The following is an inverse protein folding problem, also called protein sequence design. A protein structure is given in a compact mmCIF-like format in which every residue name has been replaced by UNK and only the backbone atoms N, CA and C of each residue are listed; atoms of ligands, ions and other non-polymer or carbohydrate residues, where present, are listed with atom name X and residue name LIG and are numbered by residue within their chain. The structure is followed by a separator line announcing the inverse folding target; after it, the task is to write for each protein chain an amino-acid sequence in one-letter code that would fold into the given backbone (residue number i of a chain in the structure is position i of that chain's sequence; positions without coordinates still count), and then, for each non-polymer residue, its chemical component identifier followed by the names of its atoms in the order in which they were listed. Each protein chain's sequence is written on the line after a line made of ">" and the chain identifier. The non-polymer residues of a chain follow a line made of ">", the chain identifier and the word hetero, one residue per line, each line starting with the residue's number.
data_IF_531563126302
#
_entry.id   IF_531563126302
#
_cell.length_a   1.000
_cell.length_b   1.000
_cell.length_c   1.000
_cell.angle_alpha   90.00
_cell.angle_beta   90.00
_cell.angle_gamma   90.00
#
_symmetry.space_group_name_H-M   'P 1'
#
loop_
_entity.id
_entity.type
_entity.pdbx_description
1 polymer ?
#
# COMPACT_ATOMS: atom_id res chain seq x y z
N UNK A 1 66.13 6.48 20.85
CA UNK A 1 64.83 5.53 20.30
C UNK A 1 63.39 6.02 21.51
N UNK A 2 63.85 5.81 22.84
CA UNK A 2 62.89 5.97 23.83
C UNK A 2 62.40 7.68 24.60
N UNK A 3 63.02 7.99 23.86
CA UNK A 3 62.32 9.43 24.45
C UNK A 3 61.53 9.81 22.88
N UNK A 4 61.33 9.21 21.84
CA UNK A 4 60.55 9.26 20.49
C UNK A 4 59.89 8.22 20.49
N UNK A 5 59.70 7.40 21.29
CA UNK A 5 58.93 5.93 22.03
C UNK A 5 57.65 6.94 22.52
N UNK A 6 58.43 7.49 23.66
CA UNK A 6 57.29 8.37 24.89
C UNK A 6 56.62 9.59 24.20
N UNK A 7 57.43 10.17 23.24
CA UNK A 7 56.86 11.23 22.67
C UNK A 7 55.37 10.44 21.74
N UNK A 8 55.53 9.92 20.79
CA UNK A 8 54.67 9.35 20.24
C UNK A 8 53.68 8.51 21.31
N UNK A 9 53.86 8.06 22.28
CA UNK A 9 52.91 7.61 23.12
C UNK A 9 52.02 8.28 23.88
N UNK A 10 52.52 9.82 24.34
CA UNK A 10 51.51 10.93 24.73
C UNK A 10 50.76 11.70 23.41
N UNK A 11 51.06 11.09 22.31
CA UNK A 11 50.14 12.22 21.21
C UNK A 11 48.81 10.94 20.86
N UNK A 12 49.84 9.57 21.08
CA UNK A 12 48.68 8.73 20.69
C UNK A 12 47.68 8.72 22.01
N UNK A 13 47.67 8.98 23.33
CA UNK A 13 47.41 9.02 24.42
C UNK A 13 46.15 10.24 24.21
N UNK A 14 47.06 11.60 23.70
CA UNK A 14 46.09 12.87 23.42
C UNK A 14 44.88 12.58 22.71
N UNK A 15 45.48 12.26 21.15
CA UNK A 15 44.22 11.90 20.18
C UNK A 15 43.05 10.78 20.70
N UNK A 16 43.39 9.50 21.35
CA UNK A 16 42.44 8.85 22.10
C UNK A 16 41.28 9.73 23.21
N UNK A 17 42.08 10.57 23.80
CA UNK A 17 41.12 11.55 24.77
C UNK A 17 40.20 12.21 23.77
N UNK A 18 40.80 12.97 22.63
CA UNK A 18 40.18 13.69 22.17
C UNK A 18 39.08 13.12 21.71
N UNK A 19 39.29 11.53 20.42
CA UNK A 19 38.21 10.83 20.20
C UNK A 19 37.51 10.14 20.95
N UNK A 20 37.64 10.37 22.10
CA UNK A 20 36.38 9.63 23.05
C UNK A 20 35.70 11.01 23.63
N UNK A 21 36.26 12.23 23.93
CA UNK A 21 35.43 13.65 24.16
C UNK A 21 34.89 13.71 23.22
N UNK A 22 35.16 13.93 21.77
CA UNK A 22 34.30 13.80 20.42
C UNK A 22 33.03 13.18 20.60
N UNK A 23 33.46 11.89 20.74
CA UNK A 23 32.60 10.91 20.84
C UNK A 23 31.03 11.03 21.95
N UNK A 24 31.86 11.33 23.01
CA UNK A 24 30.82 11.50 24.07
C UNK A 24 29.86 12.68 23.61
N UNK A 25 30.32 13.93 23.19
CA UNK A 25 29.85 15.05 22.22
C UNK A 25 28.75 14.96 21.73
N UNK A 26 29.40 14.31 20.56
CA UNK A 26 28.48 13.30 19.54
C UNK A 26 27.17 12.84 20.37
N UNK A 27 27.27 11.63 21.40
CA UNK A 27 26.25 10.98 22.36
C UNK A 27 25.49 11.88 22.99
N UNK A 28 25.65 12.92 23.33
CA UNK A 28 24.82 13.91 23.86
C UNK A 28 24.05 14.49 22.94
N UNK A 29 24.67 15.00 22.06
CA UNK A 29 23.72 15.89 21.03
C UNK A 29 22.49 15.75 21.35
N UNK A 30 22.23 16.92 21.07
CA UNK A 30 20.56 16.91 20.93
C UNK A 30 19.46 16.24 19.99
N UNK A 31 18.78 15.34 20.34
CA UNK A 31 17.50 15.31 19.08
C UNK A 31 16.66 16.62 18.65
N UNK A 32 16.33 16.28 17.38
CA UNK A 32 15.58 17.52 16.82
C UNK A 32 14.60 17.41 17.49
N UNK A 33 13.26 18.47 18.45
CA UNK A 33 12.27 17.98 19.09
C UNK A 33 10.65 17.55 17.79
N UNK A 34 10.87 18.12 16.35
CA UNK A 34 10.32 17.68 15.38
C UNK A 34 10.65 16.47 14.92
N UNK A 35 11.23 15.22 15.40
CA UNK A 35 11.48 13.75 15.62
C UNK A 35 10.79 13.47 16.78
N UNK A 36 10.89 13.72 17.99
CA UNK A 36 10.53 13.20 18.73
C UNK A 36 9.15 13.56 19.19
N UNK A 37 8.65 14.63 18.60
CA UNK A 37 6.84 14.86 18.01
C UNK A 37 6.43 14.18 17.17
N UNK A 38 7.03 13.83 16.30
CA UNK A 38 7.18 12.39 15.35
C UNK A 38 6.66 11.05 15.66
N UNK A 39 7.61 10.53 16.63
CA UNK A 39 7.99 9.34 17.62
C UNK A 39 6.50 9.42 18.34
N UNK A 40 6.67 10.76 18.96
CA UNK A 40 5.07 10.31 19.86
C UNK A 40 3.73 9.48 19.00
N UNK A 41 3.92 10.45 17.72
CA UNK A 41 2.79 10.33 16.69
C UNK A 41 2.69 9.06 16.17
N UNK A 42 3.31 8.12 15.97
CA UNK A 42 3.71 7.25 15.16
C UNK A 42 3.54 5.89 16.51
N UNK A 43 4.14 6.03 17.97
CA UNK A 43 3.63 5.49 18.97
C UNK A 43 2.51 5.52 19.54
N UNK A 44 1.61 6.65 18.99
CA UNK A 44 0.29 6.54 19.55
C UNK A 44 -0.82 6.02 18.63
N UNK A 45 -0.57 4.53 19.03
CA UNK A 45 -1.85 3.98 17.98
C UNK A 45 -2.92 4.38 17.73
N UNK A 46 -3.21 4.46 16.09
CA UNK A 46 -4.78 4.64 16.10
C UNK A 46 -5.72 3.59 16.62
N UNK A 47 -6.88 4.00 17.07
CA UNK A 47 -7.82 2.93 17.38
C UNK A 47 -8.53 2.30 16.09
N UNK A 48 -8.95 0.97 16.60
CA UNK A 48 -9.46 0.08 15.33
C UNK A 48 -10.84 0.03 15.63
N UNK A 49 -12.32 0.00 15.34
CA UNK A 49 -13.23 -0.14 15.75
C UNK A 49 -13.97 -0.82 14.75
N UNK A 50 -14.59 -1.88 15.14
CA UNK A 50 -15.50 -2.46 14.40
C UNK A 50 -15.23 -4.00 14.22
N UNK A 51 -15.34 -4.79 13.12
CA UNK A 51 -14.89 -6.14 12.75
C UNK A 51 -13.60 -6.16 11.82
N UNK A 52 -12.73 -7.24 12.86
CA UNK A 52 -11.58 -6.92 12.03
C UNK A 52 -11.28 -7.90 11.24
N UNK A 53 -10.79 -8.12 9.92
CA UNK A 53 -11.11 -8.84 8.76
C UNK A 53 -9.96 -9.97 8.72
N UNK A 54 -8.86 -9.72 9.21
CA UNK A 54 -7.53 -10.00 9.77
C UNK A 54 -7.66 -11.85 9.58
N UNK A 55 -8.20 -12.26 10.22
CA UNK A 55 -7.90 -13.83 10.28
C UNK A 55 -8.87 -14.42 8.65
N UNK A 56 -9.57 -13.91 7.86
CA UNK A 56 -9.80 -13.94 6.75
C UNK A 56 -8.81 -13.80 5.69
N UNK A 57 -8.21 -12.54 6.06
CA UNK A 57 -7.57 -12.51 4.91
C UNK A 57 -5.62 -13.42 5.00
N UNK A 58 -5.83 -13.30 6.31
CA UNK A 58 -4.59 -14.31 6.29
C UNK A 58 -4.52 -15.98 6.05
N UNK A 59 -5.66 -16.51 5.99
CA UNK A 59 -6.51 -17.73 5.37
C UNK A 59 -7.12 -17.85 4.30
N UNK A 60 -7.06 -16.80 3.70
CA UNK A 60 -7.44 -16.74 2.04
C UNK A 60 -7.42 -17.57 0.98
N UNK A 61 -6.22 -18.12 1.30
CA UNK A 61 -5.97 -19.50 -0.11
C UNK A 61 -6.79 -20.74 0.51
N UNK A 62 -7.25 -20.28 1.36
CA UNK A 62 -7.43 -21.84 1.83
C UNK A 62 -8.98 -22.51 1.88
N UNK A 63 -9.81 -22.95 1.29
CA UNK A 63 -11.06 -23.40 1.00
C UNK A 63 -11.87 -24.13 1.85
N UNK A 64 -12.72 -24.12 2.96
CA UNK A 64 -13.47 -24.86 3.64
C UNK A 64 -13.40 -25.07 5.12
N UNK A 65 -12.81 -23.65 5.19
CA UNK A 65 -12.84 -23.14 6.87
C UNK A 65 -14.01 -21.95 7.37
N UNK A 66 -14.82 -22.24 8.43
CA UNK A 66 -15.56 -21.35 8.40
C UNK A 66 -15.09 -20.02 9.53
N UNK A 67 -15.61 -19.43 9.77
CA UNK A 67 -15.45 -17.98 10.60
C UNK A 67 -14.57 -18.42 11.77
N UNK A 68 -15.16 -19.37 12.73
CA UNK A 68 -14.32 -19.61 13.81
C UNK A 68 -13.27 -20.53 13.77
N UNK A 69 -12.74 -21.65 12.64
CA UNK A 69 -11.91 -22.14 12.40
C UNK A 69 -10.54 -21.33 11.57
N UNK A 70 -10.96 -20.18 10.89
CA UNK A 70 -10.08 -19.13 10.03
C UNK A 70 -9.95 -18.25 11.86
N UNK A 71 -10.61 -17.98 12.92
CA UNK A 71 -10.08 -17.23 13.81
C UNK A 71 -8.53 -18.18 14.72
N UNK A 72 -9.18 -19.29 15.14
CA UNK A 72 -8.57 -20.21 15.82
C UNK A 72 -7.21 -20.24 14.83
N UNK A 73 -7.16 -20.90 13.49
CA UNK A 73 -6.07 -20.63 12.88
C UNK A 73 -5.09 -19.63 12.84
N UNK A 74 -5.59 -18.10 13.08
CA UNK A 74 -4.95 -17.03 13.37
C UNK A 74 -4.37 -17.22 14.56
N UNK A 75 -5.07 -17.69 15.66
CA UNK A 75 -4.78 -17.20 16.96
C UNK A 75 -3.30 -18.66 17.17
N UNK A 76 -3.32 -19.68 16.71
CA UNK A 76 -2.47 -20.37 16.64
C UNK A 76 -1.54 -20.27 16.03
N UNK A 77 -1.16 -19.54 14.77
CA UNK A 77 0.06 -19.34 14.05
C UNK A 77 0.43 -17.71 15.10
N UNK A 78 0.07 -16.92 15.84
CA UNK A 78 0.12 -15.71 16.45
C UNK A 78 0.80 -16.55 18.17
N UNK A 79 0.32 -17.58 18.51
CA UNK A 79 1.24 -18.59 19.15
C UNK A 79 2.27 -19.46 19.35
N UNK A 80 2.75 -19.71 17.85
CA UNK A 80 3.61 -20.44 17.07
C UNK A 80 4.94 -18.86 16.67
N UNK A 81 4.13 -17.87 16.37
CA UNK A 81 4.93 -16.91 16.40
C UNK A 81 5.92 -16.17 17.37
N UNK A 82 4.40 -16.30 18.61
CA UNK A 82 5.70 -15.82 19.80
C UNK A 82 6.43 -16.25 20.64
N UNK A 83 6.49 -17.88 20.04
CA UNK A 83 6.61 -19.08 21.11
C UNK A 83 8.45 -19.04 20.73
N UNK A 84 8.81 -18.52 19.24
CA UNK A 84 9.75 -18.54 18.60
C UNK A 84 10.70 -17.72 18.69
N UNK A 85 11.22 -17.52 19.78
CA UNK A 85 12.45 -16.47 19.99
C UNK A 85 13.19 -15.56 18.95
N UNK A 86 13.66 -16.44 17.77
CA UNK A 86 14.73 -16.32 17.19
C UNK A 86 14.04 -15.66 15.58
N UNK A 87 12.85 -16.09 15.15
CA UNK A 87 12.06 -16.04 14.36
C UNK A 87 12.46 -16.58 13.20
N UNK A 88 13.01 -17.99 13.37
CA UNK A 88 13.15 -18.96 12.12
C UNK A 88 12.44 -19.87 11.84
N UNK A 89 10.76 -19.59 12.38
CA UNK A 89 9.38 -20.34 11.76
C UNK A 89 9.43 -19.41 10.32
N UNK A 90 8.88 -20.51 9.94
CA UNK A 90 8.43 -19.72 8.43
C UNK A 90 7.26 -18.80 8.85
N UNK A 91 7.26 -17.73 8.21
CA UNK A 91 6.35 -16.74 8.33
C UNK A 91 5.05 -16.89 7.39
N UNK A 92 4.40 -18.93 7.19
CA UNK A 92 3.29 -19.07 6.80
C UNK A 92 2.86 -20.01 7.87
N UNK A 93 1.27 -19.84 7.77
CA UNK A 93 0.39 -20.36 8.51
C UNK A 93 0.46 -22.30 8.52
N UNK A 94 0.60 -22.41 9.90
CA UNK A 94 0.63 -24.09 10.05
C UNK A 94 -0.57 -24.81 9.03
N UNK A 95 -1.78 -23.87 8.40
CA UNK A 95 -2.86 -24.77 6.92
C UNK A 95 -2.09 -25.40 6.41
N UNK A 96 -0.68 -25.15 5.58
CA UNK A 96 0.21 -25.46 4.65
C UNK A 96 0.21 -26.77 5.18
N UNK A 97 0.25 -27.09 6.49
CA UNK A 97 0.73 -29.11 6.78
C UNK A 97 -0.44 -29.80 6.04
N UNK A 98 -2.02 -29.51 6.04
CA UNK A 98 -3.00 -30.53 6.22
C UNK A 98 -4.11 -30.13 5.38
N UNK A 99 -4.13 -28.81 4.37
CA UNK A 99 -4.97 -27.94 3.53
C UNK A 99 -4.19 -27.71 2.05
N UNK A 100 -5.00 -27.55 1.01
CA UNK A 100 -4.04 -27.30 -0.15
C UNK A 100 -4.27 -25.87 0.15
N UNK A 101 -3.58 -25.21 -0.61
CA UNK A 101 -3.28 -23.60 -0.35
C UNK A 101 -3.59 -23.37 -2.21
N UNK A 102 -4.73 -22.21 -2.39
CA UNK A 102 -4.46 -21.84 -3.69
C UNK A 102 -3.94 -20.90 -4.22
N UNK A 103 -3.45 -20.80 -5.24
CA UNK A 103 -2.45 -19.73 -5.60
C UNK A 103 -3.01 -19.32 -7.14
N UNK A 104 -2.51 -18.25 -7.22
CA UNK A 104 -3.26 -17.49 -8.75
C UNK A 104 -2.22 -18.00 -9.42
N UNK A 105 -2.72 -18.37 -10.87
CA UNK A 105 -2.29 -19.06 -12.28
C UNK A 105 -1.68 -17.97 -12.99
N UNK A 106 -0.80 -18.48 -13.71
CA UNK A 106 -0.49 -18.00 -15.04
C UNK A 106 -1.28 -17.26 -15.68
N UNK A 107 -1.21 -16.15 -16.21
CA UNK A 107 -2.48 -15.66 -17.31
C UNK A 107 -3.56 -15.56 -16.52
N UNK A 108 -4.18 -15.30 -15.39
CA UNK A 108 -5.42 -15.35 -14.68
C UNK A 108 -5.10 -13.90 -14.50
N UNK A 109 -4.43 -12.74 -14.23
CA UNK A 109 -4.32 -11.57 -14.29
C UNK A 109 -3.89 -10.64 -15.17
N UNK A 110 -5.67 -9.36 -15.42
CA UNK A 110 -5.40 -8.17 -16.82
C UNK A 110 -3.67 -7.57 -16.21
N UNK A 111 -3.35 -8.02 -15.19
CA UNK A 111 -2.23 -7.05 -14.66
C UNK A 111 -2.52 -6.38 -13.51
N UNK A 112 -1.46 -5.51 -12.96
CA UNK A 112 -2.40 -4.71 -11.55
C UNK A 112 -2.42 -2.89 -11.65
N UNK A 113 -3.05 -2.80 -13.10
CA UNK A 113 -4.07 -1.94 -13.20
C UNK A 113 -5.02 -1.91 -13.59
N UNK A 114 -5.60 -2.98 -14.34
CA UNK A 114 -6.53 -3.88 -15.28
C UNK A 114 -7.13 -2.89 -16.50
N UNK A 115 -6.04 -2.29 -16.96
CA UNK A 115 -5.99 -1.89 -17.93
C UNK A 115 -6.32 -1.94 -19.29
N UNK A 116 -7.76 -2.08 -19.96
CA UNK A 116 -7.92 -2.91 -20.57
C UNK A 116 -8.53 -4.19 -20.80
N UNK A 117 -8.53 -4.94 -19.56
CA UNK A 117 -8.60 -6.36 -19.09
C UNK A 117 -9.93 -6.63 -19.48
N UNK A 118 -11.26 -6.18 -20.01
CA UNK A 118 -12.23 -7.04 -20.70
C UNK A 118 -11.91 -7.00 -22.26
N UNK A 119 -10.97 -6.54 -22.64
CA UNK A 119 -10.45 -6.09 -24.21
C UNK A 119 -9.28 -7.87 -24.20
N UNK A 120 -8.46 -7.93 -23.18
CA UNK A 120 -7.69 -8.95 -23.06
C UNK A 120 -8.38 -10.23 -22.82
N UNK A 121 -9.66 -10.35 -22.21
CA UNK A 121 -10.60 -11.46 -21.53
C UNK A 121 -11.12 -12.24 -22.88
N UNK A 122 -11.60 -10.82 -23.72
CA UNK A 122 -12.38 -10.95 -24.96
C UNK A 122 -11.37 -11.88 -25.72
N UNK A 123 -10.32 -11.05 -25.87
CA UNK A 123 -9.22 -11.97 -26.98
C UNK A 123 -9.06 -13.31 -26.68
N UNK A 124 -8.76 -13.70 -25.82
CA UNK A 124 -8.90 -15.04 -24.92
C UNK A 124 -9.49 -15.54 -23.70
N UNK A 125 -11.23 -15.55 -23.99
CA UNK A 125 -11.74 -15.98 -23.41
C UNK A 125 -11.64 -17.25 -22.26
N UNK A 126 -10.94 -18.12 -23.28
CA UNK A 126 -10.43 -19.57 -22.60
C UNK A 126 -9.49 -19.65 -21.36
N UNK A 127 -8.52 -19.00 -22.00
CA UNK A 127 -7.14 -18.67 -20.31
C UNK A 127 -7.78 -18.31 -19.30
N UNK A 128 -8.87 -17.28 -19.44
CA UNK A 128 -8.96 -17.13 -18.12
C UNK A 128 -10.03 -17.83 -17.34
N UNK A 129 -11.17 -18.76 -18.22
CA UNK A 129 -11.92 -19.54 -17.75
C UNK A 129 -11.03 -20.64 -17.22
N UNK A 130 -9.84 -21.30 -17.86
CA UNK A 130 -8.77 -22.28 -17.16
C UNK A 130 -7.62 -21.65 -16.01
N UNK A 131 -7.82 -20.57 -15.65
CA UNK A 131 -6.64 -19.79 -14.96
C UNK A 131 -7.55 -19.41 -13.78
N UNK A 132 -9.24 -19.42 -13.55
CA UNK A 132 -9.89 -19.00 -12.57
C UNK A 132 -10.79 -20.79 -12.04
N UNK A 133 -10.31 -21.76 -12.81
CA UNK A 133 -11.46 -22.87 -12.08
C UNK A 133 -10.97 -23.51 -11.22
N UNK A 134 -11.88 -23.56 -10.27
CA UNK A 134 -11.83 -24.30 -8.97
C UNK A 134 -11.63 -22.99 -8.00
N UNK A 135 -11.56 -21.89 -8.59
CA UNK A 135 -11.76 -20.22 -7.53
C UNK A 135 -12.70 -19.77 -6.97
N UNK A 136 -14.00 -20.60 -7.26
CA UNK A 136 -15.16 -20.09 -6.39
C UNK A 136 -15.56 -20.03 -5.35
N UNK A 137 -14.73 -20.49 -4.59
CA UNK A 137 -14.90 -20.18 -3.15
C UNK A 137 -14.19 -19.06 -2.58
N UNK A 138 -12.92 -19.34 -3.46
CA UNK A 138 -11.84 -18.28 -3.21
C UNK A 138 -12.50 -16.76 -3.36
N UNK A 139 -12.71 -16.78 -4.56
CA UNK A 139 -13.81 -15.39 -5.10
C UNK A 139 -14.77 -14.71 -4.04
N UNK A 140 -16.00 -15.93 -3.91
CA UNK A 140 -16.68 -15.90 -2.65
C UNK A 140 -16.12 -14.85 -1.07
N UNK A 141 -14.69 -15.69 -0.83
CA UNK A 141 -13.86 -14.90 0.16
C UNK A 141 -13.19 -13.20 -0.18
N UNK A 142 -13.09 -13.59 -1.43
CA UNK A 142 -12.65 -11.85 -1.68
C UNK A 142 -13.56 -10.99 -2.06
N UNK A 143 -14.89 -11.45 -2.14
CA UNK A 143 -15.89 -10.52 -1.67
C UNK A 143 -16.41 -10.38 -0.13
N UNK A 144 -16.50 -11.50 0.74
CA UNK A 144 -16.34 -11.76 2.19
C UNK A 144 -15.53 -10.38 2.95
N UNK A 145 -14.18 -10.31 2.31
CA UNK A 145 -13.58 -9.46 2.91
C UNK A 145 -14.02 -7.84 2.60
N UNK A 146 -14.94 -7.24 1.98
CA UNK A 146 -15.25 -6.27 2.13
C UNK A 146 -16.45 -5.75 2.92
N UNK A 147 -16.97 -6.68 3.63
CA UNK A 147 -17.01 -6.46 4.72
C UNK A 147 -16.58 -6.35 6.19
N UNK A 148 -15.60 -6.81 6.30
CA UNK A 148 -14.29 -6.17 7.55
C UNK A 148 -14.68 -4.74 7.30
N UNK A 149 -14.05 -3.76 8.36
CA UNK A 149 -13.51 -2.47 8.49
C UNK A 149 -12.22 -2.69 8.83
N UNK A 150 -11.56 -3.26 9.40
CA UNK A 150 -9.94 -3.12 9.11
C UNK A 150 -9.65 -3.93 9.15
N UNK A 151 -7.96 -4.47 9.15
CA UNK A 151 -7.09 -5.91 8.96
C UNK A 151 -6.29 -5.23 9.53
N UNK A 152 -6.09 -5.44 10.90
CA UNK A 152 -5.14 -5.07 12.32
C UNK A 152 -4.62 -6.93 12.33
N UNK A 153 -3.48 -6.33 11.86
CA UNK A 153 -2.41 -7.74 12.01
C UNK A 153 -2.11 -8.09 13.82
N UNK A 154 -1.92 -8.92 14.30
CA UNK A 154 -1.93 -9.81 15.65
C UNK A 154 -0.31 -10.20 15.95
N UNK A 155 0.42 -9.99 14.97
CA UNK A 155 1.67 -10.75 14.68
C UNK A 155 2.67 -9.22 15.22
N UNK A 156 3.57 -9.62 16.69
CA UNK A 156 4.22 -8.45 16.82
C UNK A 156 5.53 -8.67 16.31
N UNK A 157 6.38 -7.39 16.01
CA UNK A 157 7.45 -7.41 15.16
C UNK A 157 8.68 -7.75 16.43
N UNK A 158 9.51 -8.83 16.18
CA UNK A 158 10.25 -9.40 17.11
C UNK A 158 11.39 -9.50 16.27
N UNK A 159 13.33 -9.65 17.42
CA UNK A 159 13.99 -10.18 16.73
C UNK A 159 15.07 -9.72 15.70
N UNK A 160 15.54 -10.08 14.86
CA UNK A 160 16.45 -9.94 13.65
C UNK A 160 15.72 -9.54 12.61
N UNK A 161 14.62 -10.18 12.44
CA UNK A 161 13.97 -10.80 11.74
C UNK A 161 13.28 -9.05 10.75
N UNK A 162 13.40 -8.59 9.69
CA UNK A 162 13.09 -7.43 9.44
C UNK A 162 11.28 -7.61 9.12
N UNK A 163 10.95 -8.57 8.30
CA UNK A 163 9.37 -8.56 8.15
C UNK A 163 8.76 -9.96 9.39
N UNK A 164 7.42 -8.77 9.62
CA UNK A 164 6.42 -9.67 10.34
C UNK A 164 6.05 -11.16 9.30
N UNK A 165 5.03 -12.05 9.46
CA UNK A 165 4.69 -13.06 9.10
C UNK A 165 3.40 -12.08 8.03
N UNK A 166 3.77 -12.09 6.56
CA UNK A 166 2.51 -11.74 6.23
C UNK A 166 1.08 -13.06 5.36
N UNK A 167 -0.06 -12.09 5.22
CA UNK A 167 -0.66 -13.06 3.66
C UNK A 167 -0.20 -13.16 3.08
N UNK A 168 -0.94 -14.38 2.20
CA UNK A 168 -0.76 -14.24 0.83
C UNK A 168 -1.67 -13.67 -0.22
N UNK A 169 -0.70 -12.48 -0.55
CA UNK A 169 -1.61 -11.30 -1.10
C UNK A 169 -1.52 -11.23 -2.51
N UNK A 170 -0.84 -12.91 -2.83
CA UNK A 170 -0.81 -13.01 -4.27
C UNK A 170 -1.97 -13.07 -4.87
N UNK A 171 -3.42 -13.95 -4.32
CA UNK A 171 -4.06 -14.18 -4.50
C UNK A 171 -5.43 -13.15 -4.09
N UNK A 172 -4.91 -11.86 -3.56
CA UNK A 172 -6.18 -10.90 -3.64
C UNK A 172 -6.58 -10.20 -4.68
N UNK A 173 -5.86 -10.12 -5.71
CA UNK A 173 -6.33 -9.48 -7.07
C UNK A 173 -6.97 -10.82 -8.21
N UNK A 174 -7.00 -11.63 -7.57
CA UNK A 174 -7.39 -12.69 -8.40
C UNK A 174 -9.11 -12.43 -9.02
N UNK A 175 -9.82 -12.02 -7.66
CA UNK A 175 -11.24 -12.50 -8.70
C UNK A 175 -11.46 -10.61 -9.07
N UNK A 176 -10.31 -9.62 -9.96
CA UNK A 176 -10.28 -8.71 -10.99
C UNK A 176 -10.79 -9.21 -12.26
N UNK A 177 -9.80 -10.27 -12.98
CA UNK A 177 -10.26 -10.82 -13.90
C UNK A 177 -10.91 -11.50 -14.01
N UNK A 178 -11.75 -12.19 -13.18
CA UNK A 178 -12.44 -13.31 -12.93
C UNK A 178 -14.14 -12.11 -13.45
N UNK A 179 -14.46 -11.13 -12.46
CA UNK A 179 -15.34 -10.23 -12.24
C UNK A 179 -15.47 -10.02 -14.42
N UNK A 180 -13.92 -9.48 -15.06
CA UNK A 180 -14.02 -9.35 -16.21
C UNK A 180 -14.23 -10.08 -17.19
N UNK A 181 -14.13 -11.53 -16.72
CA UNK A 181 -14.53 -12.40 -17.48
C UNK A 181 -16.23 -13.05 -17.16
N UNK A 182 -16.52 -12.99 -15.79
CA UNK A 182 -18.43 -13.04 -15.98
C UNK A 182 -19.12 -11.80 -16.69
N UNK A 183 -18.61 -10.47 -16.66
CA UNK A 183 -18.95 -9.51 -17.28
C UNK A 183 -18.98 -9.89 -19.32
N UNK A 184 -17.72 -10.45 -19.53
CA UNK A 184 -17.78 -11.15 -21.20
C UNK A 184 -18.44 -11.72 -21.21
N UNK A 185 -19.32 -12.68 -20.58
CA UNK A 185 -19.98 -14.11 -20.45
C UNK A 185 -21.65 -13.74 -20.12
N UNK A 186 -21.64 -12.81 -19.82
CA UNK A 186 -22.86 -12.16 -19.86
C UNK A 186 -23.62 -11.74 -18.66
N UNK A 187 -22.97 -11.88 -17.56
CA UNK A 187 -23.08 -11.84 -15.77
C UNK A 187 -22.56 -10.15 -15.70
N UNK A 188 -23.37 -9.05 -16.24
CA UNK A 188 -23.18 -8.13 -16.12
C UNK A 188 -23.60 -7.60 -14.45
N UNK A 189 -24.29 -7.90 -13.96
CA UNK A 189 -24.93 -7.43 -12.61
C UNK A 189 -24.16 -7.78 -11.73
N UNK A 190 -23.75 -9.18 -11.71
CA UNK A 190 -22.45 -9.98 -10.76
C UNK A 190 -21.25 -9.31 -10.94
N UNK A 191 -20.79 -8.99 -12.33
CA UNK A 191 -19.64 -8.31 -12.64
C UNK A 191 -19.16 -6.68 -11.75
N UNK A 192 -20.64 -5.93 -12.32
CA UNK A 192 -20.57 -4.71 -11.74
C UNK A 192 -20.60 -4.60 -9.78
N UNK A 193 -21.46 -5.76 -9.29
CA UNK A 193 -21.41 -5.91 -7.63
C UNK A 193 -19.99 -6.58 -7.14
N UNK A 194 -19.30 -7.57 -7.73
CA UNK A 194 -18.41 -8.00 -7.63
C UNK A 194 -17.14 -6.81 -7.66
N UNK A 195 -16.87 -5.92 -8.97
CA UNK A 195 -16.13 -5.00 -8.40
C UNK A 195 -16.05 -3.70 -7.79
N UNK A 196 -17.08 -3.48 -7.51
CA UNK A 196 -17.98 -2.67 -6.28
C UNK A 196 -17.14 -3.12 -5.29
N UNK A 197 -17.13 -4.35 -4.97
CA UNK A 197 -16.70 -5.37 -3.68
C UNK A 197 -15.34 -5.20 -3.31
N UNK A 198 -14.64 -5.29 -4.49
CA UNK A 198 -13.40 -5.23 -4.43
C UNK A 198 -12.78 -3.87 -4.39
N UNK A 199 -13.27 -2.91 -5.32
CA UNK A 199 -12.83 -1.58 -4.80
C UNK A 199 -13.38 -1.51 -3.10
N UNK A 200 -14.66 -1.56 -2.26
CA UNK A 200 -14.80 -1.08 -1.58
C UNK A 200 -13.73 -2.34 -0.38
N UNK A 201 -13.13 -3.29 -0.45
CA UNK A 201 -12.44 -4.04 0.38
C UNK A 201 -10.82 -2.82 -0.08
N UNK A 202 -10.61 -2.60 -0.85
CA UNK A 202 -9.85 -1.57 -1.72
C UNK A 202 -9.47 -0.43 -0.43
N UNK A 203 -10.87 0.16 -0.90
CA UNK A 203 -10.69 1.39 0.46
C UNK A 203 -10.47 1.23 1.71
N UNK A 204 -11.14 0.00 2.36
CA UNK A 204 -10.45 -0.39 3.73
C UNK A 204 -9.19 -0.90 4.29
N UNK A 205 -8.59 -1.47 3.34
CA UNK A 205 -7.48 -2.01 3.20
C UNK A 205 -6.31 -1.27 3.22
N UNK A 206 -6.46 0.24 2.53
CA UNK A 206 -5.88 1.44 2.62
C UNK A 206 -5.40 1.88 3.68
N UNK A 207 -6.11 2.39 4.81
CA UNK A 207 -6.55 2.80 6.21
C UNK A 207 -6.04 1.73 7.20
N UNK A 208 -6.67 1.01 6.89
CA UNK A 208 -7.14 -0.42 7.80
C UNK A 208 -6.26 -1.84 8.57
N UNK A 209 -5.14 -1.36 7.47
CA UNK A 209 -3.92 -2.52 7.21
C UNK A 209 -2.86 -1.96 8.17
N UNK A 210 -2.12 -2.83 8.87
CA UNK A 210 -1.46 -2.72 9.71
C UNK A 210 0.35 -2.32 8.74
N UNK A 211 0.68 -2.49 7.58
CA UNK A 211 1.60 -2.27 7.25
C UNK A 211 1.82 -1.60 6.09
N UNK A 212 2.62 -0.92 5.26
CA UNK A 212 2.85 -0.26 3.97
C UNK A 212 2.18 -1.34 2.63
N UNK A 213 2.58 -2.45 2.84
CA UNK A 213 2.15 -3.54 1.93
C UNK A 213 0.63 -3.56 1.60
N UNK A 214 0.05 -3.31 3.00
CA UNK A 214 -1.28 -3.66 2.92
C UNK A 214 -2.14 -2.54 2.04
N UNK A 215 -1.37 -1.32 2.69
CA UNK A 215 -2.01 -0.42 1.91
C UNK A 215 -1.67 -0.15 0.41
N UNK A 216 -0.51 -0.42 0.33
CA UNK A 216 -0.38 -0.31 -1.20
C UNK A 216 -0.96 -1.56 -2.14
N UNK A 217 -1.22 -2.87 -1.27
CA UNK A 217 -2.54 -3.72 -1.97
C UNK A 217 -3.54 -2.78 -1.99
N UNK A 218 -4.45 -2.02 -1.01
CA UNK A 218 -5.98 -1.61 -1.32
C UNK A 218 -6.02 -0.80 -2.24
N UNK A 219 -4.73 0.19 -2.57
CA UNK A 219 -4.61 0.81 -3.24
C UNK A 219 -4.99 0.80 -5.04
N UNK A 220 -3.73 -0.77 -5.04
CA UNK A 220 -3.99 -1.09 -6.24
C UNK A 220 -5.35 -2.07 -6.35
N UNK A 221 -5.88 -2.38 -5.55
CA UNK A 221 -7.41 -2.81 -5.27
C UNK A 221 -8.27 -2.14 -6.51
N UNK A 222 -8.27 -0.34 -5.24
CA UNK A 222 -9.10 0.71 -6.03
C UNK A 222 -8.56 0.80 -7.29
N UNK A 223 -7.24 0.92 -7.57
CA UNK A 223 -7.15 1.34 -9.31
C UNK A 223 -7.95 0.22 -10.19
N UNK A 224 -7.74 -0.84 -9.95
CA UNK A 224 -7.80 -2.02 -10.62
C UNK A 224 -9.42 -2.16 -10.77
N UNK A 225 -10.42 -2.51 -9.95
CA UNK A 225 -11.57 -2.44 -10.01
C UNK A 225 -12.39 -0.90 -10.40
N UNK A 226 -11.66 -0.07 -10.06
CA UNK A 226 -12.44 1.35 -10.73
C UNK A 226 -12.25 1.52 -12.06
N UNK A 227 -10.91 0.99 -12.59
CA UNK A 227 -10.66 0.83 -14.26
C UNK A 227 -11.73 -0.36 -14.83
N UNK A 228 -12.03 -1.39 -13.97
CA UNK A 228 -12.73 -2.56 -15.00
C UNK A 228 -14.18 -2.10 -14.82
N UNK A 229 -14.59 -1.03 -14.08
CA UNK A 229 -15.74 -0.82 -13.91
C UNK A 229 -15.84 0.15 -14.74
N UNK A 230 -15.11 1.39 -14.76
CA UNK A 230 -14.97 2.08 -16.18
C UNK A 230 -15.41 1.18 -17.18
N UNK A 231 -14.28 0.41 -17.57
CA UNK A 231 -14.49 -0.45 -19.34
C UNK A 231 -15.94 -0.92 -19.22
N UNK A 232 -16.62 -1.48 -18.10
CA UNK A 232 -17.59 -1.79 -18.04
C UNK A 232 -18.79 -0.66 -18.32
N UNK A 233 -18.74 0.34 -18.06
CA UNK A 233 -19.43 1.50 -17.65
C UNK A 233 -19.45 1.72 -19.69
N UNK A 234 -18.74 1.86 -20.26
CA UNK A 234 -18.87 2.75 -21.04
C UNK A 234 -19.77 2.10 -22.28
N UNK A 235 -19.60 0.43 -22.01
CA UNK A 235 -20.31 -0.39 -23.07
C UNK A 235 -22.15 -0.45 -22.57
N UNK A 236 -22.51 -0.11 -21.49
CA UNK A 236 -23.69 0.50 -20.55
C UNK A 236 -24.46 1.64 -21.41
N UNK A 237 -25.82 1.27 -21.12
CA UNK A 237 -26.46 3.09 -21.08
C UNK A 237 -25.91 4.00 -19.98
N UNK A 238 -25.80 5.23 -20.33
CA UNK A 238 -25.59 6.26 -19.25
C UNK A 238 -26.17 6.06 -18.34
N UNK A 239 -27.53 6.09 -18.04
CA UNK A 239 -28.64 5.80 -16.91
C UNK A 239 -28.61 3.81 -16.63
N UNK A 240 -27.81 3.11 -17.13
CA UNK A 240 -28.04 1.85 -16.14
C UNK A 240 -28.28 1.96 -14.84
N UNK A 241 -28.80 1.34 -14.05
CA UNK A 241 -28.91 1.40 -12.84
C UNK A 241 -27.42 0.55 -11.92
N UNK A 242 -26.68 1.22 -11.07
CA UNK A 242 -26.01 0.60 -10.93
C UNK A 242 -26.36 -0.53 -9.27
N UNK A 243 -25.79 -1.68 -9.17
CA UNK A 243 -25.73 -2.43 -7.14
C UNK A 243 -25.44 -1.48 -6.15
N UNK A 244 -26.24 -1.60 -5.29
CA UNK A 244 -26.34 -0.82 -4.02
C UNK A 244 -25.01 -0.70 -3.71
N UNK A 245 -23.99 -1.59 -3.93
CA UNK A 245 -22.90 -1.93 -3.47
C UNK A 245 -21.82 -0.57 -3.85
N UNK A 246 -22.01 -0.15 -5.31
CA UNK A 246 -21.76 0.45 -5.60
C UNK A 246 -22.28 2.23 -5.66
N UNK A 247 -22.85 2.19 -4.43
CA UNK A 247 -23.35 3.23 -3.56
C UNK A 247 -22.38 3.98 -2.82
N UNK A 248 -21.81 3.23 -2.41
CA UNK A 248 -20.56 4.05 -1.48
C UNK A 248 -19.64 3.86 -2.13
N UNK A 249 -19.19 2.87 -2.78
CA UNK A 249 -17.82 2.06 -2.98
C UNK A 249 -17.62 2.96 -4.27
N UNK A 250 -18.27 3.80 -5.50
CA UNK A 250 -17.60 5.05 -6.39
C UNK A 250 -17.61 5.87 -5.35
N UNK A 251 -18.15 6.81 -4.34
CA UNK A 251 -17.68 7.78 -3.68
C UNK A 251 -16.17 8.38 -3.59
N UNK A 252 -15.84 9.63 -3.96
CA UNK A 252 -14.50 9.93 -3.87
C UNK A 252 -14.27 9.81 -2.33
N UNK A 253 -12.73 9.11 -2.48
CA UNK A 253 -12.00 9.37 -1.47
C UNK A 253 -12.03 10.70 -0.75
N UNK A 254 -12.11 9.87 0.87
CA UNK A 254 -11.72 10.98 1.70
C UNK A 254 -10.41 11.33 2.29
N UNK A 255 -9.59 12.10 3.06
CA UNK A 255 -8.37 11.89 3.47
C UNK A 255 -8.11 10.94 4.12
N UNK A 256 -9.40 10.77 5.43
CA UNK A 256 -8.80 9.54 6.03
C UNK A 256 -8.64 7.73 5.79
N UNK A 257 -9.38 7.94 4.57
CA UNK A 257 -9.62 6.52 3.43
C UNK A 257 -8.10 6.24 2.62
N UNK A 258 -7.32 7.55 2.20
CA UNK A 258 -6.59 7.59 2.14
C UNK A 258 -4.95 7.62 2.70
N UNK A 259 -5.21 7.82 4.08
CA UNK A 259 -3.86 7.95 4.91
C UNK A 259 -3.40 6.50 5.37
N UNK A 260 -1.97 7.01 5.19
CA UNK A 260 -1.13 6.02 5.51
C UNK A 260 -0.51 6.10 6.90
N UNK A 261 -0.87 7.28 7.98
CA UNK A 261 -0.23 6.82 9.25
C UNK A 261 -0.68 5.40 9.65
N UNK A 262 -1.57 5.05 9.84
CA UNK A 262 -1.41 3.47 10.62
C UNK A 262 -0.60 2.62 9.84
N UNK A 263 -0.18 2.47 8.27
CA UNK A 263 0.39 1.88 7.68
C UNK A 263 2.09 2.30 8.39
N UNK A 264 2.47 3.54 8.26
CA UNK A 264 3.89 3.90 8.97
C UNK A 264 3.82 3.71 10.74
N UNK A 265 3.09 3.49 11.29
CA UNK A 265 2.95 2.95 12.62
C UNK A 265 3.66 1.65 13.00
N UNK A 266 2.75 0.65 12.26
CA UNK A 266 3.76 -0.47 11.69
C UNK A 266 4.76 -0.35 10.62
N UNK A 267 5.59 0.34 10.21
CA UNK A 267 6.95 0.46 9.49
C UNK A 267 7.76 0.78 11.17
N UNK A 268 6.91 1.66 11.71
CA UNK A 268 7.78 2.35 12.56
C UNK A 268 8.21 1.40 13.99
N UNK A 269 6.86 0.20 14.00
CA UNK A 269 7.20 -0.70 15.36
C UNK A 269 8.07 -1.91 14.69
N UNK A 270 8.18 -2.05 13.45
CA UNK A 270 8.95 -3.19 12.75
C UNK A 270 10.63 -2.48 13.20
N UNK A 271 10.52 -1.34 12.58
CA UNK A 271 11.98 -0.89 12.73
C UNK A 271 12.70 -0.76 14.07
N UNK A 272 11.84 -0.39 15.67
CA UNK A 272 12.05 -0.44 16.76
C UNK A 272 12.43 -2.13 16.76
N UNK A 273 11.66 -3.22 16.74
CA UNK A 273 12.13 -4.38 17.01
C UNK A 273 13.46 -4.61 16.50
N UNK A 274 13.52 -4.28 15.33
CA UNK A 274 15.24 -4.37 14.06
C UNK A 274 16.17 -3.84 15.08
N UNK A 275 16.06 -2.50 15.75
CA UNK A 275 17.01 -2.02 16.08
C UNK A 275 17.21 -2.48 17.87
N UNK A 276 15.94 -2.98 18.47
CA UNK A 276 16.30 -3.20 19.63
C UNK A 276 17.07 -4.50 19.90
N UNK A 277 16.63 -5.73 18.60
CA UNK A 277 17.65 -6.76 18.61
C UNK A 277 18.96 -6.30 18.52
N UNK A 278 19.35 -5.66 17.35
CA UNK A 278 20.70 -4.95 17.04
C UNK A 278 21.26 -4.38 18.14
N UNK A 279 21.19 -3.44 19.08
CA UNK A 279 21.31 -2.46 19.79
C UNK A 279 22.03 -3.76 21.07
N UNK A 280 21.41 -4.97 21.42
CA UNK A 280 22.13 -5.93 22.36
C UNK A 280 22.87 -6.94 21.85
N UNK A 281 23.54 -6.32 20.39
CA UNK A 281 24.90 -7.73 20.41
C UNK A 281 26.17 -6.44 20.85
N UNK A 282 26.78 -7.59 20.97
CA UNK A 282 28.46 -7.37 21.52
C UNK A 282 29.11 -6.09 20.56
N UNK A 283 28.99 -4.72 21.07
CA UNK A 283 29.83 -3.70 20.56
C UNK A 283 28.75 -2.63 19.35
N UNK A 284 27.65 -3.23 19.58
CA UNK A 284 26.70 -2.84 18.74
C UNK A 284 26.02 -1.12 19.66
N UNK A 285 26.33 -1.29 21.24
CA UNK A 285 26.39 0.47 21.49
C UNK A 285 26.97 1.36 21.38
N UNK A 286 28.25 0.95 20.90
CA UNK A 286 29.30 1.71 20.59
C UNK A 286 28.87 2.49 19.25
N UNK A 287 28.40 2.09 18.44
CA UNK A 287 28.04 2.26 16.98
C UNK A 287 26.58 2.62 16.69
N UNK A 288 25.82 2.41 17.63
CA UNK A 288 24.61 2.27 17.53
C UNK A 288 23.82 2.77 18.80
N UNK A 289 23.24 4.36 18.67
CA UNK A 289 22.61 4.92 19.57
C UNK A 289 21.01 4.67 18.93
N UNK A 290 20.05 3.99 20.08
CA UNK A 290 19.13 3.18 19.90
C UNK A 290 18.01 4.40 19.56
N UNK A 291 18.38 5.73 20.73
CA UNK A 291 17.68 6.55 21.09
C UNK A 291 17.66 7.68 20.26
N UNK A 292 18.75 7.83 19.24
CA UNK A 292 18.94 8.64 18.11
C UNK A 292 18.18 8.01 16.96
N UNK A 293 18.74 6.79 16.83
CA UNK A 293 18.20 6.25 15.63
C UNK A 293 16.91 6.08 15.75
N UNK A 294 15.99 5.90 16.41
CA UNK A 294 14.28 5.80 16.74
C UNK A 294 14.03 6.79 16.23
N UNK A 295 14.32 7.93 16.89
CA UNK A 295 13.50 9.35 16.65
C UNK A 295 13.95 9.50 15.38
N UNK A 296 15.21 8.92 14.77
CA UNK A 296 15.58 9.14 12.92
C UNK A 296 14.19 8.58 12.13
N UNK A 297 14.10 7.43 12.19
CA UNK A 297 13.47 6.53 11.75
C UNK A 297 11.65 6.64 12.14
N UNK A 298 11.68 8.23 13.22
CA UNK A 298 10.11 8.52 13.21
C UNK A 298 10.31 9.96 12.27
N UNK A 299 11.44 10.61 12.42
CA UNK A 299 11.39 11.96 11.40
C UNK A 299 11.40 11.19 9.91
N UNK A 300 11.32 10.16 9.25
CA UNK A 300 11.52 9.99 7.98
C UNK A 300 9.98 8.93 7.82
N UNK A 301 9.25 8.44 8.87
CA UNK A 301 8.14 8.25 8.52
C UNK A 301 6.61 8.85 9.29
N UNK A 302 7.11 10.01 10.42
CA UNK A 302 6.01 10.64 10.87
C UNK A 302 5.45 11.61 10.14
N UNK A 303 5.72 11.88 9.05
CA UNK A 303 5.29 12.94 8.37
C UNK A 303 3.42 12.17 7.93
N UNK A 304 3.42 10.96 7.84
CA UNK A 304 1.98 10.19 7.29
C UNK A 304 0.55 10.59 8.44
N UNK A 305 1.48 10.82 10.20
CA UNK A 305 0.69 11.21 11.12
C UNK A 305 0.10 12.61 11.42
N UNK A 306 0.90 13.35 10.42
CA UNK A 306 1.06 15.09 10.61
C UNK A 306 -0.49 15.71 10.16
N UNK A 307 -1.43 16.75 10.91
CA UNK A 307 -2.24 17.33 9.49
C UNK A 307 -1.58 18.03 8.58
N UNK A 308 -0.36 18.04 8.41
CA UNK A 308 0.42 18.61 6.78
C UNK A 308 -0.23 17.44 5.77
N UNK A 309 -0.30 16.28 6.64
CA UNK A 309 -0.59 15.18 5.46
C UNK A 309 -1.89 15.17 5.16
N UNK A 310 -2.89 15.03 6.33
CA UNK A 310 -4.62 15.31 5.95
C UNK A 310 -4.96 16.32 5.14
N UNK A 311 -4.09 17.69 5.21
CA UNK A 311 -4.29 18.97 4.40
C UNK A 311 -4.17 18.72 2.87
N UNK A 312 -2.92 17.93 2.77
CA UNK A 312 -2.50 17.66 1.35
C UNK A 312 -3.30 16.69 0.72
N UNK A 313 -3.73 15.68 1.55
CA UNK A 313 -4.81 14.37 1.05
C UNK A 313 -5.82 15.42 0.61
N UNK A 314 -6.61 16.07 1.29
CA UNK A 314 -8.09 16.71 1.07
C UNK A 314 -7.86 17.86 -0.17
N UNK A 315 -6.72 18.86 0.01
CA UNK A 315 -6.15 19.37 -1.41
C UNK A 315 -6.06 18.67 -2.57
N UNK A 316 -5.23 17.17 -2.48
CA UNK A 316 -4.93 16.55 -3.77
C UNK A 316 -3.42 16.62 -3.95
N UNK A 317 -2.79 17.60 -2.81
CA UNK A 317 -1.36 17.82 -3.25
C UNK A 317 -0.24 16.93 -2.95
N UNK A 318 1.03 16.49 -3.72
CA UNK A 318 1.94 16.06 -2.97
C UNK A 318 1.95 15.78 -1.75
N UNK A 319 1.99 14.51 -0.86
CA UNK A 319 2.57 14.34 0.66
C UNK A 319 3.62 14.92 0.90
N UNK A 320 3.66 15.90 1.83
CA UNK A 320 5.16 16.12 2.53
C UNK A 320 6.09 15.17 3.38
N UNK A 321 6.40 14.19 2.10
CA UNK A 321 7.34 13.50 2.55
C UNK A 321 8.65 14.09 2.53
N UNK A 322 9.28 14.30 3.63
CA UNK A 322 10.42 15.08 4.02
C UNK A 322 11.78 13.77 3.62
N UNK A 323 12.85 14.57 3.25
CA UNK A 323 14.10 14.02 2.54
C UNK A 323 14.57 13.70 4.07
N UNK A 324 15.38 12.26 4.43
CA UNK A 324 15.91 12.22 5.06
C UNK A 324 17.41 13.62 5.03
N UNK A 325 17.52 14.32 6.66
CA UNK A 325 18.73 14.63 6.72
C UNK A 325 19.80 14.01 6.59
N UNK A 326 20.93 14.92 5.93
CA UNK A 326 22.35 14.60 5.70
C UNK A 326 22.92 14.53 7.07
N UNK A 327 23.98 13.57 6.60
CA UNK A 327 25.01 13.07 8.39
C UNK A 327 25.41 14.83 8.96
N UNK A 328 25.10 14.39 10.30
CA UNK A 328 24.95 15.78 11.54
C UNK A 328 25.95 14.90 12.67
N UNK A 329 26.72 16.18 13.59
CA UNK A 329 27.57 15.81 14.70
C UNK A 329 27.09 14.22 15.28
N UNK A 330 25.70 14.26 15.57
CA UNK A 330 25.12 12.86 16.32
C UNK A 330 25.66 11.68 15.34
N UNK A 331 25.97 11.87 14.71
CA UNK A 331 26.22 10.56 13.42
C UNK A 331 27.51 10.08 14.20
N UNK A 332 28.62 10.61 14.70
CA UNK A 332 29.77 10.44 14.72
C UNK A 332 29.68 9.08 15.76
N UNK A 333 28.84 8.95 16.97
CA UNK A 333 28.16 8.29 17.88
C UNK A 333 27.28 7.23 17.27
N UNK A 334 26.64 7.32 16.43
CA UNK A 334 25.53 6.62 15.77
C UNK A 334 25.62 6.49 14.18
N UNK A 335 27.07 5.82 13.69
CA UNK A 335 27.42 5.51 12.62
C UNK A 335 26.06 4.42 11.73
N UNK A 336 25.93 3.30 12.43
CA UNK A 336 25.05 2.60 12.04
C UNK A 336 23.53 2.79 11.80
N UNK A 337 23.25 3.82 12.97
CA UNK A 337 22.16 4.01 13.05
C UNK A 337 21.94 4.90 11.95
N UNK A 338 22.69 6.05 11.22
CA UNK A 338 22.74 7.20 10.23
C UNK A 338 22.66 6.17 9.09
N UNK A 339 23.24 5.50 8.85
CA UNK A 339 23.53 4.39 7.67
C UNK A 339 22.33 3.48 7.47
N UNK A 340 21.85 3.02 8.38
CA UNK A 340 20.33 2.06 8.18
C UNK A 340 19.46 2.81 7.76
N UNK A 341 18.99 3.92 8.52
CA UNK A 341 17.85 4.91 8.16
C UNK A 341 18.10 5.79 6.90
N UNK A 342 19.50 6.09 5.97
CA UNK A 342 19.95 5.96 4.84
C UNK A 342 19.26 5.34 3.66
N UNK A 343 19.43 4.12 4.13
CA UNK A 343 19.50 2.97 2.86
C UNK A 343 17.68 2.67 2.91
N UNK A 344 17.30 2.24 4.13
CA UNK A 344 15.60 2.36 4.26
C UNK A 344 15.02 3.91 3.81
N UNK A 345 15.28 4.61 3.43
CA UNK A 345 14.70 5.93 3.32
C UNK A 345 14.16 6.27 2.24
N UNK A 346 14.78 5.95 0.76
CA UNK A 346 13.97 6.29 -0.56
C UNK A 346 13.01 5.69 -1.05
N UNK A 347 12.77 4.63 -0.37
CA UNK A 347 11.84 3.49 -1.39
C UNK A 347 10.41 4.25 -0.47
N UNK A 348 9.79 4.96 0.20
CA UNK A 348 9.01 5.18 0.90
C UNK A 348 8.14 6.46 -0.06
N UNK A 349 8.74 7.24 -0.27
CA UNK A 349 7.89 8.26 -1.58
C UNK A 349 7.74 7.78 -2.72
N UNK A 350 8.09 6.41 -3.50
CA UNK A 350 7.74 5.94 -4.10
C UNK A 350 6.20 5.30 -4.17
N UNK A 351 5.89 4.69 -2.62
CA UNK A 351 4.70 4.10 -2.73
C UNK A 351 3.45 5.34 -1.65
N UNK A 352 4.58 6.10 -1.34
CA UNK A 352 3.45 7.63 -0.64
C UNK A 352 2.20 7.64 -1.59
N UNK A 353 2.28 7.88 -2.70
CA UNK A 353 1.61 8.38 -4.06
C UNK A 353 0.80 7.50 -4.31
N UNK A 354 0.75 6.40 -4.10
CA UNK A 354 -0.39 5.16 -4.92
C UNK A 354 -1.56 5.45 -3.93
N UNK A 355 -1.60 5.66 -3.01
CA UNK A 355 -2.77 6.17 -2.15
C UNK A 355 -3.75 6.88 -3.02
N UNK A 356 -2.98 8.27 -3.01
CA UNK A 356 -3.35 9.54 -3.45
C UNK A 356 -3.73 8.88 -5.29
N UNK A 357 -2.97 8.86 -5.84
CA UNK A 357 -3.35 8.21 -7.63
C UNK A 357 -4.97 7.10 -7.40
N UNK A 358 -5.08 6.26 -6.28
CA UNK A 358 -6.31 5.38 -6.23
C UNK A 358 -7.43 6.26 -5.82
N UNK A 359 -7.22 7.59 -5.12
CA UNK A 359 -8.30 8.63 -5.07
C UNK A 359 -8.57 9.28 -5.99
N UNK A 360 -7.29 9.79 -6.94
CA UNK A 360 -7.76 10.15 -8.39
C UNK A 360 -8.39 9.29 -9.19
N UNK A 361 -8.16 7.96 -9.60
CA UNK A 361 -8.57 7.24 -10.34
C UNK A 361 -10.15 7.18 -9.91
N UNK A 362 -10.45 7.03 -8.67
CA UNK A 362 -12.30 7.11 -8.25
C UNK A 362 -12.63 8.48 -8.79
N UNK A 363 -12.06 9.78 -7.96
CA UNK A 363 -12.92 10.76 -8.75
C UNK A 363 -12.98 10.86 -10.40
N UNK A 364 -12.20 10.11 -11.07
CA UNK A 364 -11.91 10.09 -12.73
C UNK A 364 -12.82 9.04 -12.62
N UNK A 365 -13.38 7.88 -11.77
CA UNK A 365 -14.89 7.06 -12.52
C UNK A 365 -15.88 7.92 -12.28
N UNK A 366 -16.12 8.80 -11.34
CA UNK A 366 -17.02 9.01 -10.60
C UNK A 366 -17.23 10.33 -11.77
N UNK A 367 -16.19 11.35 -12.40
CA UNK A 367 -16.32 12.24 -13.34
C UNK A 367 -16.79 11.40 -14.96
N UNK A 368 -16.08 10.57 -14.92
CA UNK A 368 -16.59 9.76 -16.21
C UNK A 368 -18.03 9.17 -16.59
N UNK A 369 -18.53 8.66 -15.45
CA UNK A 369 -20.10 8.15 -15.06
C UNK A 369 -20.97 9.29 -15.33
N UNK A 370 -20.76 11.07 -14.28
CA UNK A 370 -21.24 12.15 -14.96
C UNK A 370 -21.00 12.72 -16.11
N UNK A 371 -20.47 12.36 -16.99
CA UNK A 371 -19.91 12.74 -18.26
C UNK A 371 -20.80 12.16 -19.61
N UNK A 372 -20.90 11.13 -19.00
CA UNK A 372 -21.70 9.95 -19.92
C UNK A 372 -23.09 10.13 -19.82
N UNK A 373 -23.34 11.28 -18.76
CA UNK A 373 -25.04 11.16 -18.57
C UNK A 373 -25.28 12.61 -18.79
N UNK A 374 -24.24 13.95 -19.40
CA UNK A 374 -24.44 14.86 -20.05
C UNK A 374 -24.75 14.33 -21.42
N UNK A 375 -25.99 15.55 -21.86
CA UNK A 375 -26.08 15.78 -23.69
C UNK A 375 -25.41 16.69 -24.22
N UNK A 376 -24.35 17.03 -24.12
CA UNK A 376 -23.72 17.82 -24.37
C UNK A 376 -22.08 17.14 -24.74
N UNK A 377 -21.20 18.27 -25.61
CA UNK A 377 -19.89 17.60 -25.97
C UNK A 377 -18.75 17.43 -24.85
N UNK A 378 -18.19 16.50 -24.90
CA UNK A 378 -17.63 16.20 -23.08
C UNK A 378 -16.62 16.97 -22.43
N UNK A 379 -16.06 18.13 -23.87
CA UNK A 379 -15.28 19.53 -23.60
C UNK A 379 -15.70 20.20 -22.70
N UNK A 380 -16.73 20.78 -22.98
CA UNK A 380 -18.35 21.93 -22.61
C UNK A 380 -18.33 20.86 -21.65
N UNK A 381 -18.65 19.72 -21.07
CA UNK A 381 -19.55 19.16 -19.74
C UNK A 381 -18.29 19.30 -18.84
N UNK A 382 -17.11 18.75 -19.28
CA UNK A 382 -16.03 18.83 -18.41
C UNK A 382 -15.85 20.36 -17.53
N UNK A 383 -16.24 21.15 -18.13
CA UNK A 383 -16.45 22.64 -17.51
C UNK A 383 -16.83 23.19 -16.68
N UNK A 384 -18.18 22.02 -16.45
CA UNK A 384 -19.37 21.90 -15.29
C UNK A 384 -19.42 20.50 -14.22
N UNK A 385 -18.16 20.10 -14.49
CA UNK A 385 -17.92 18.81 -13.53
C UNK A 385 -18.24 19.25 -12.54
N UNK A 386 -19.30 18.30 -11.49
CA UNK A 386 -19.43 18.56 -10.21
C UNK A 386 -17.72 18.95 -9.17
N UNK A 387 -18.05 19.44 -7.53
CA UNK A 387 -17.06 20.17 -6.99
C UNK A 387 -16.32 18.77 -6.77
N UNK A 388 -16.84 17.44 -6.24
CA UNK A 388 -16.82 16.33 -5.42
C UNK A 388 -15.80 15.31 -6.34
N UNK A 389 -15.84 15.81 -8.04
CA UNK A 389 -14.95 14.95 -9.21
C UNK A 389 -13.57 15.64 -9.09
N UNK A 390 -13.69 17.37 -8.91
CA UNK A 390 -12.87 17.90 -9.26
C UNK A 390 -11.74 18.28 -8.65
N UNK A 391 -9.78 18.01 -8.75
CA UNK A 391 -9.00 18.37 -8.02
C UNK A 391 -8.45 19.55 -7.80
N UNK A 392 -8.05 20.59 -6.96
CA UNK A 392 -7.36 22.15 -7.24
C UNK A 392 -6.14 21.98 -7.81
N UNK A 393 -5.19 20.60 -8.30
CA UNK A 393 -3.92 20.71 -8.79
C UNK A 393 -4.24 19.33 -9.86
N UNK A 394 -4.52 18.67 -9.48
CA UNK A 394 -5.56 17.34 -10.69
C UNK A 394 -6.56 17.60 -11.72
N UNK A 395 -6.80 18.31 -12.57
CA UNK A 395 -7.86 18.41 -13.69
C UNK A 395 -7.86 17.38 -14.28
N UNK A 396 -8.88 16.99 -14.56
CA UNK A 396 -9.43 15.77 -15.25
C UNK A 396 -9.63 16.61 -16.75
N UNK A 397 -8.42 16.21 -17.68
CA UNK A 397 -8.58 16.25 -19.24
C UNK A 397 -9.16 15.10 -20.32
N UNK A 398 -9.17 15.64 -21.23
CA UNK A 398 -9.49 15.09 -22.58
C UNK A 398 -8.18 14.17 -22.99
N UNK A 399 -8.44 12.99 -23.41
CA UNK A 399 -6.70 12.45 -24.38
C UNK A 399 -6.59 13.25 -25.59
N UNK A 400 -5.90 13.40 -26.25
CA UNK A 400 -5.89 14.05 -27.63
C UNK A 400 -7.05 13.62 -28.49
N UNK A 401 -6.65 12.37 -28.66
CA UNK A 401 -8.16 11.47 -29.39
C UNK A 401 -9.37 11.83 -28.70
N UNK A 402 -9.67 12.43 -27.65
CA UNK A 402 -11.19 12.66 -27.56
C UNK A 402 -11.88 11.07 -26.50
N UNK A 403 -10.99 9.95 -26.43
CA UNK A 403 -11.74 8.53 -26.45
C UNK A 403 -11.76 8.20 -24.63
N UNK A 404 -10.67 9.23 -23.91
CA UNK A 404 -10.26 8.89 -22.53
C UNK A 404 -10.38 9.94 -21.74
N UNK A 405 -11.18 9.77 -20.77
CA UNK A 405 -10.67 11.22 -19.36
C UNK A 405 -9.68 10.96 -19.00
N UNK A 406 -8.50 11.76 -18.47
CA UNK A 406 -7.47 11.22 -17.83
C UNK A 406 -6.87 12.32 -16.41
N UNK A 407 -6.05 11.94 -15.83
CA UNK A 407 -4.88 12.82 -14.74
C UNK A 407 -3.80 11.94 -14.98
N UNK A 408 -2.98 13.44 -14.48
CA UNK A 408 -1.55 13.27 -13.89
C UNK A 408 -1.42 12.04 -12.97
N UNK A 409 -0.63 10.68 -13.39
CA UNK A 409 -0.21 10.03 -12.22
C UNK A 409 0.84 10.62 -11.49
N UNK A 410 1.01 10.20 -10.22
CA UNK A 410 1.52 11.07 -9.23
C UNK A 410 2.72 9.48 -9.06
N UNK A 411 2.64 8.84 -8.70
CA UNK A 411 3.36 7.24 -8.80
C UNK A 411 4.57 7.34 -9.76
N UNK A 412 5.66 7.15 -9.20
CA UNK A 412 6.72 6.62 -10.54
C UNK A 412 6.36 5.53 -11.30
N UNK A 413 6.52 5.64 -12.56
CA UNK A 413 5.89 4.14 -13.65
C UNK A 413 6.96 2.90 -12.83
N UNK A 414 6.61 2.15 -13.19
CA UNK A 414 7.01 0.60 -12.37
C UNK A 414 7.36 -0.12 -13.91
N UNK A 415 7.19 0.42 -14.84
CA UNK A 415 7.85 0.02 -16.53
C UNK A 415 8.13 1.63 -17.32
N UNK A 416 8.83 1.16 -18.20
CA UNK A 416 8.82 2.40 -19.05
C UNK A 416 7.80 2.29 -20.01
N UNK A 417 6.91 1.00 -20.44
CA UNK A 417 5.60 1.15 -21.05
C UNK A 417 4.43 2.11 -20.25
N UNK A 418 4.35 2.31 -18.76
CA UNK A 418 3.23 2.53 -18.03
C UNK A 418 3.16 4.36 -18.40
N UNK A 419 1.97 4.24 -18.58
CA UNK A 419 1.30 5.56 -18.65
C UNK A 419 1.43 6.39 -17.71
N UNK A 420 2.08 7.62 -18.32
CA UNK A 420 2.67 8.84 -17.00
C UNK A 420 1.09 8.99 -16.53
N UNK A 421 -0.37 8.65 -17.37
CA UNK A 421 -1.88 9.11 -17.13
C UNK A 421 -2.09 8.14 -16.58
N UNK A 422 -3.12 8.48 -15.40
CA UNK A 422 -4.34 7.39 -15.03
C UNK A 422 -5.90 7.93 -15.87
N UNK A 423 -6.40 7.08 -16.71
CA UNK A 423 -6.79 7.15 -17.85
C UNK A 423 -8.77 6.22 -17.46
N UNK A 424 -9.42 6.86 -18.02
CA UNK A 424 -10.80 6.07 -17.97
C UNK A 424 -11.19 6.46 -19.20
N UNK A 425 -11.81 5.22 -20.13
CA UNK A 425 -12.54 5.37 -21.50
C UNK A 425 -13.83 6.48 -21.67
N UNK A 426 -14.20 6.98 -22.48
CA UNK A 426 -15.44 7.42 -22.84
C UNK A 426 -15.91 7.12 -23.88
N UNK A 427 -15.88 6.32 -24.40
CA UNK A 427 -16.55 5.47 -25.68
C UNK A 427 -16.02 4.19 -25.68
N UNK A 428 -16.84 2.85 -25.60
CA UNK A 428 -16.50 1.54 -26.38
C UNK A 428 -15.39 1.27 -26.95
N UNK A 429 -14.16 0.94 -26.60
CA UNK A 429 -12.69 0.56 -27.70
C UNK A 429 -13.77 -0.26 -28.96
N UNK A 430 -13.86 -0.13 -30.07
CA UNK A 430 -14.03 -1.52 -31.25
C UNK A 430 -12.86 -2.30 -30.59
N UNK A 431 -13.29 -3.59 -30.79
CA UNK A 431 -12.96 -4.91 -30.39
C UNK A 431 -11.03 -4.81 -31.47
N UNK A 432 -11.15 -4.10 -32.39
CA UNK A 432 -9.96 -4.28 -33.45
C UNK A 432 -8.79 -3.17 -32.95
N UNK A 433 -9.14 -2.35 -32.08
CA UNK A 433 -7.86 -1.24 -31.64
C UNK A 433 -7.15 -1.84 -30.24
N UNK A 434 -7.23 -2.68 -29.65
CA UNK A 434 -7.19 -3.45 -28.57
C UNK A 434 -5.46 -4.18 -28.60
N UNK A 435 -5.50 -4.73 -30.19
CA UNK A 435 -4.16 -5.38 -30.27
C UNK A 435 -2.92 -4.63 -30.63
N UNK A 436 -3.42 -3.19 -30.65
CA UNK A 436 -2.38 -1.94 -31.19
C UNK A 436 -1.54 -1.32 -30.05
N UNK A 437 -1.85 -2.20 -28.51
CA UNK A 437 -1.50 -1.42 -27.68
C UNK A 437 -0.42 -2.59 -26.88
N UNK A 438 0.32 -3.47 -27.61
CA UNK A 438 1.17 -4.14 -26.75
C UNK A 438 2.70 -3.83 -27.30
#
# INVERSE_FOLDING_TARGET
>A
MLKILRGLGWTLAGLLVLAIVVWCASRMWPVPESRLQAQQRLEARLPATGHNGYALLWTLPFDDLDAQQREQALAEDVRRWEADAHGGSSGQTHLVANHAEQHSRPGASCGPAASGCLAQVRADPQRFVEAHAGHQQLHARLDQLADADYFASPFRPKGEGILVPLPAYGVVMDATSARALAYVQGDIDGALRGACRGLQLGRRLVPGGSYLVESIIGASLVQANAQLLADMLVELPADHPLPAECEQAMQPLRAEEQSLCRAMQGEYAMSRAAIESSAQEFGGVLVLDRSSTLARVAGNLGWACGAAATAALEADRPLPVQAPPQRYFGCLSNVMGCVLTEIAAPVYPAYSSRSQDAAAMLRLLGAQRWLRQQAQDPAEALQRLPAEFRSPVRSPRLSVNGHHLQVPRRSPARSADENPWLTVPLQAEPASAALARD
#
